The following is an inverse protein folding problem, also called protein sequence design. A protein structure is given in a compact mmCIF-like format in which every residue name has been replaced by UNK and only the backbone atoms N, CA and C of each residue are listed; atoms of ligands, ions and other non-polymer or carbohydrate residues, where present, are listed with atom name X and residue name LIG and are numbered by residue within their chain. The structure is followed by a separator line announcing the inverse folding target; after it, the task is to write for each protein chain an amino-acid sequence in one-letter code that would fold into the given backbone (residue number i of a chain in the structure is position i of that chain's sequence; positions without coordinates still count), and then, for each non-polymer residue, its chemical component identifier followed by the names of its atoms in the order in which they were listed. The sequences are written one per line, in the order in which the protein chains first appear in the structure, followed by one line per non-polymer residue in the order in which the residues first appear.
data_IF_448505495304
#
_entry.id   IF_448505495304
#
_cell.length_a   1.000
_cell.length_b   1.000
_cell.length_c   1.000
_cell.angle_alpha   90.00
_cell.angle_beta   90.00
_cell.angle_gamma   90.00
#
_symmetry.space_group_name_H-M   'P 1'
#
loop_
_entity.id
_entity.type
_entity.pdbx_description
1 polymer ?
#
# COMPACT_ATOMS: atom_id res chain seq x y z
N UNK A 1 -46.62 -11.47 18.07
CA UNK A 1 -45.61 -12.32 19.00
C UNK A 1 -44.32 -10.82 19.44
N UNK A 2 -44.14 -10.64 20.61
CA UNK A 2 -44.08 -11.24 21.87
C UNK A 2 -42.66 -11.60 22.44
N UNK A 3 -41.80 -10.30 23.31
CA UNK A 3 -40.77 -11.22 24.09
C UNK A 3 -39.51 -11.37 23.37
N UNK A 4 -38.18 -11.12 23.67
CA UNK A 4 -37.64 -10.99 24.99
C UNK A 4 -36.47 -9.98 25.25
N UNK A 5 -36.43 -9.16 26.51
CA UNK A 5 -35.54 -8.17 26.88
C UNK A 5 -34.43 -8.79 27.94
N UNK A 6 -33.48 -8.39 27.30
CA UNK A 6 -32.06 -9.15 28.67
C UNK A 6 -31.20 -7.75 28.73
N UNK A 7 -31.92 -7.32 29.74
CA UNK A 7 -31.07 -6.21 30.49
C UNK A 7 -29.72 -7.27 31.66
N UNK A 8 -28.47 -6.80 31.39
CA UNK A 8 -27.53 -6.94 32.62
C UNK A 8 -26.72 -6.04 32.63
N UNK A 9 -26.59 -5.61 33.68
CA UNK A 9 -26.26 -4.15 34.37
C UNK A 9 -24.83 -4.52 35.71
N UNK A 10 -24.18 -3.59 35.64
CA UNK A 10 -23.01 -3.43 36.63
C UNK A 10 -22.16 -4.47 37.19
N UNK A 11 -21.04 -4.11 37.37
CA UNK A 11 -20.24 -4.28 38.64
C UNK A 11 -19.10 -3.49 38.71
N UNK A 12 -19.25 -2.34 39.56
CA UNK A 12 -18.01 -1.32 40.11
C UNK A 12 -17.69 -2.66 40.84
N UNK A 13 -15.96 -2.32 40.41
CA UNK A 13 -15.31 -2.58 42.10
C UNK A 13 -13.66 -1.88 41.78
N UNK A 14 -13.56 -0.74 42.44
CA UNK A 14 -12.71 -0.44 43.57
C UNK A 14 -11.47 -0.09 43.02
N UNK A 15 -10.47 1.13 43.36
CA UNK A 15 -9.63 1.88 43.61
C UNK A 15 -9.45 0.75 44.78
N UNK A 16 -7.77 0.40 44.66
CA UNK A 16 -6.99 0.84 46.13
C UNK A 16 -5.52 1.37 45.98
N UNK A 17 -4.98 1.72 46.47
CA UNK A 17 -3.85 2.19 46.45
C UNK A 17 -2.41 1.84 46.35
N UNK A 18 -1.48 2.03 46.07
CA UNK A 18 -0.12 2.04 46.06
C UNK A 18 0.77 3.27 45.70
N UNK A 19 0.99 4.36 46.28
CA UNK A 19 2.38 5.38 46.16
C UNK A 19 3.50 4.48 47.10
N UNK A 20 4.39 4.51 45.95
CA UNK A 20 5.82 4.03 46.44
C UNK A 20 6.56 5.40 46.02
N UNK A 21 7.00 6.00 46.61
CA UNK A 21 8.24 7.25 46.77
C UNK A 21 9.14 6.31 47.51
N UNK A 22 10.20 5.89 45.97
CA UNK A 22 11.30 5.35 46.92
C UNK A 22 12.77 6.86 46.46
N UNK A 23 12.77 7.56 46.61
CA UNK A 23 13.96 8.23 46.68
C UNK A 23 15.64 7.38 47.15
N UNK A 24 16.31 7.01 45.90
CA UNK A 24 17.80 6.85 45.87
C UNK A 24 18.33 7.56 45.80
N UNK A 25 18.94 8.27 46.46
CA UNK A 25 20.12 9.28 45.67
C UNK A 25 21.65 8.18 45.35
N UNK A 26 22.00 8.74 44.30
CA UNK A 26 23.58 8.76 44.51
C UNK A 26 24.61 7.43 43.74
N UNK A 27 25.15 7.66 42.87
CA UNK A 27 26.66 7.38 42.63
C UNK A 27 27.10 7.57 41.16
N UNK A 28 27.64 8.70 41.62
CA UNK A 28 28.64 9.01 40.57
C UNK A 28 29.65 7.56 40.20
N UNK A 29 29.62 7.33 39.18
CA UNK A 29 30.73 6.57 38.38
C UNK A 29 31.07 6.59 36.75
N UNK A 30 32.35 7.56 37.03
CA UNK A 30 33.69 7.05 36.05
C UNK A 30 33.10 7.08 34.49
N UNK A 31 33.84 7.76 33.80
CA UNK A 31 33.76 7.77 32.54
C UNK A 31 34.71 6.59 31.92
N UNK A 32 34.30 5.84 31.34
CA UNK A 32 35.17 5.11 30.40
C UNK A 32 34.80 5.51 28.77
N UNK A 33 35.93 6.69 28.74
CA UNK A 33 35.67 6.99 26.95
C UNK A 33 36.36 5.19 26.47
N UNK A 34 35.44 4.13 25.90
CA UNK A 34 36.19 3.33 25.10
C UNK A 34 35.17 3.38 23.97
N UNK A 35 36.06 4.50 23.10
CA UNK A 35 36.19 4.33 21.49
C UNK A 35 36.18 3.39 20.79
N UNK A 36 34.38 2.41 20.57
CA UNK A 36 34.18 1.88 19.67
C UNK A 36 33.93 2.54 18.13
N UNK A 37 34.73 2.71 17.80
CA UNK A 37 34.89 3.09 16.48
C UNK A 37 34.22 1.99 15.69
N UNK A 38 32.74 2.17 15.68
CA UNK A 38 31.92 1.39 15.00
C UNK A 38 32.06 1.77 13.33
N UNK A 39 32.67 1.09 12.93
CA UNK A 39 32.92 0.93 11.82
C UNK A 39 31.75 0.42 10.92
N UNK A 40 30.85 1.64 10.58
CA UNK A 40 29.23 1.58 9.80
C UNK A 40 29.26 1.00 9.23
N UNK A 41 28.86 -0.57 9.13
CA UNK A 41 28.58 -1.23 7.78
C UNK A 41 27.90 -0.72 7.02
N UNK A 42 28.65 -0.55 5.50
CA UNK A 42 27.92 0.26 4.61
C UNK A 42 26.48 0.31 4.77
N UNK A 43 25.03 1.07 4.51
CA UNK A 43 24.01 0.25 5.34
C UNK A 43 23.66 0.09 3.85
N UNK A 44 23.03 -1.48 3.95
CA UNK A 44 22.30 -2.31 2.92
C UNK A 44 21.76 -1.76 1.83
N UNK A 45 21.23 -0.21 2.16
CA UNK A 45 19.97 0.56 1.64
C UNK A 45 20.62 1.16 0.31
N UNK A 46 21.78 1.21 0.68
CA UNK A 46 23.03 2.25 -0.36
C UNK A 46 23.20 1.71 -1.75
N UNK A 47 23.24 0.43 -1.96
CA UNK A 47 23.70 -0.57 -3.04
C UNK A 47 22.43 -0.17 -4.15
N UNK A 48 22.70 -0.23 -5.40
CA UNK A 48 22.25 0.16 -6.42
C UNK A 48 20.84 -1.36 -6.85
N UNK A 49 20.11 -1.24 -6.96
CA UNK A 49 19.11 -2.20 -7.34
C UNK A 49 19.55 -2.44 -8.83
N UNK A 50 19.39 -3.69 -8.71
CA UNK A 50 19.90 -4.49 -10.29
C UNK A 50 18.64 -6.16 -10.45
N UNK A 51 19.20 -6.08 -11.87
CA UNK A 51 18.21 -7.47 -12.27
C UNK A 51 18.56 -8.72 -11.60
N UNK A 52 19.72 -9.04 -10.65
CA UNK A 52 20.19 -9.77 -10.08
C UNK A 52 19.94 -9.67 -8.64
N UNK A 53 19.48 -8.16 -8.11
CA UNK A 53 19.31 -8.36 -6.49
C UNK A 53 18.27 -8.31 -5.99
N UNK A 54 17.20 -7.48 -6.83
CA UNK A 54 16.05 -7.03 -6.79
C UNK A 54 14.93 -7.41 -5.64
N UNK A 55 14.78 -8.73 -5.84
CA UNK A 55 13.86 -9.27 -5.41
C UNK A 55 14.47 -9.80 -3.50
N UNK A 56 15.53 -9.39 -3.29
CA UNK A 56 16.36 -9.61 -2.14
C UNK A 56 16.48 -8.56 -1.67
N UNK A 57 16.55 -7.10 -2.10
CA UNK A 57 17.09 -5.80 -1.96
C UNK A 57 16.12 -5.69 -1.04
N UNK A 58 16.77 -5.06 0.41
CA UNK A 58 15.91 -4.25 1.48
C UNK A 58 15.04 -3.37 0.87
N UNK A 59 15.37 -2.73 -0.25
CA UNK A 59 14.03 -1.62 0.13
C UNK A 59 12.82 -2.18 -0.52
N UNK A 60 13.14 -3.12 -1.63
CA UNK A 60 12.16 -3.92 -2.53
C UNK A 60 11.38 -5.17 -1.45
N UNK A 61 12.57 -5.65 -0.86
CA UNK A 61 11.51 -6.32 0.40
C UNK A 61 10.52 -5.69 1.14
N UNK A 62 10.82 -4.55 2.10
CA UNK A 62 10.14 -3.69 2.67
C UNK A 62 9.01 -3.17 1.84
N UNK A 63 8.59 -3.03 0.87
CA UNK A 63 7.95 -2.77 0.04
C UNK A 63 6.43 -4.01 -0.27
N UNK A 64 7.51 -5.16 -0.26
CA UNK A 64 6.78 -5.98 -0.44
C UNK A 64 5.70 -6.59 0.79
N UNK A 65 6.46 -6.52 1.82
CA UNK A 65 5.83 -6.91 3.12
C UNK A 65 5.05 -6.06 3.52
N UNK A 66 4.94 -4.80 3.28
CA UNK A 66 3.60 -3.63 2.97
C UNK A 66 2.79 -4.00 2.13
N UNK A 67 2.90 -4.81 0.76
CA UNK A 67 1.84 -5.37 -0.27
C UNK A 67 1.41 -6.72 0.68
N UNK A 68 2.11 -7.16 0.85
CA UNK A 68 1.22 -8.47 1.35
C UNK A 68 0.43 -8.15 3.11
N UNK A 69 0.91 -6.78 4.14
CA UNK A 69 -0.09 -6.38 4.95
C UNK A 69 -1.27 -6.08 4.49
N UNK A 70 -0.95 -4.90 3.14
CA UNK A 70 -2.18 -4.35 2.97
C UNK A 70 -3.30 -5.37 1.97
N UNK A 71 -2.83 -6.22 1.57
CA UNK A 71 -3.77 -7.15 0.77
C UNK A 71 -4.26 -8.32 1.62
N UNK A 72 -3.91 -8.44 3.01
CA UNK A 72 -4.38 -9.22 4.64
C UNK A 72 -5.45 -8.20 4.79
N UNK A 73 -5.39 -7.08 5.15
CA UNK A 73 -5.70 -5.91 5.15
C UNK A 73 -7.66 -5.68 4.30
N UNK A 74 -7.33 -5.92 3.01
CA UNK A 74 -8.38 -5.51 1.97
C UNK A 74 -9.46 -7.15 2.27
N UNK A 75 -8.91 -8.07 2.78
CA UNK A 75 -10.12 -9.94 2.92
C UNK A 75 -9.99 -9.90 4.58
N UNK A 76 -9.73 -8.30 5.32
CA UNK A 76 -10.48 -8.68 6.64
C UNK A 76 -11.22 -7.64 7.49
N UNK A 77 -11.52 -7.02 7.97
CA UNK A 77 -12.15 -6.60 9.05
C UNK A 77 -11.64 -5.03 9.30
N UNK A 78 -10.33 -5.54 8.90
CA UNK A 78 -8.98 -3.91 9.53
C UNK A 78 -9.40 -3.16 8.27
N UNK A 79 -9.48 -3.28 7.32
CA UNK A 79 -9.76 -2.33 6.32
C UNK A 79 -11.50 -2.36 5.59
N UNK A 80 -11.73 -0.71 5.88
CA UNK A 80 -13.09 -0.67 4.76
C UNK A 80 -12.73 -0.57 3.49
N UNK A 81 -13.87 -0.63 2.71
CA UNK A 81 -14.23 -0.62 0.95
C UNK A 81 -14.89 0.00 0.40
N UNK A 82 -14.57 1.41 -0.52
CA UNK A 82 -15.79 2.07 -0.94
C UNK A 82 -15.60 1.20 -2.49
N UNK A 83 -16.45 1.29 -3.12
CA UNK A 83 -16.38 1.57 -4.57
C UNK A 83 -17.27 2.55 -5.53
N UNK A 84 -16.58 2.99 -6.58
CA UNK A 84 -17.74 3.65 -7.61
C UNK A 84 -17.32 3.04 -9.18
N UNK A 85 -18.22 3.31 -9.72
CA UNK A 85 -18.75 2.86 -11.51
C UNK A 85 -18.75 4.25 -11.82
N UNK A 86 -17.71 4.83 -12.69
CA UNK A 86 -18.12 5.90 -13.28
C UNK A 86 -18.68 5.53 -14.83
N UNK A 87 -19.87 6.52 -15.59
CA UNK A 87 -19.60 5.88 -16.96
C UNK A 87 -18.69 6.27 -17.52
N UNK A 88 -18.31 5.42 -19.00
CA UNK A 88 -17.46 5.78 -20.13
C UNK A 88 -17.78 6.37 -20.98
N UNK A 89 -16.49 7.41 -21.50
CA UNK A 89 -17.24 9.04 -21.84
C UNK A 89 -16.67 8.17 -23.50
N UNK A 90 -17.08 7.47 -24.10
CA UNK A 90 -16.95 6.88 -25.53
C UNK A 90 -17.31 5.43 -25.76
N UNK A 91 -16.54 4.88 -26.77
CA UNK A 91 -16.68 3.39 -27.04
C UNK A 91 -15.87 2.53 -26.13
N UNK A 92 -16.12 2.32 -25.07
CA UNK A 92 -15.43 1.78 -23.95
C UNK A 92 -16.36 1.33 -22.70
N UNK A 93 -15.17 0.77 -21.97
CA UNK A 93 -16.24 -0.39 -20.44
C UNK A 93 -16.03 0.74 -19.67
N UNK A 94 -17.47 1.03 -18.55
CA UNK A 94 -17.37 1.75 -17.53
C UNK A 94 -16.01 1.83 -16.53
N UNK A 95 -14.93 2.86 -16.19
CA UNK A 95 -13.94 2.62 -15.28
C UNK A 95 -14.58 2.45 -14.02
N UNK A 96 -14.18 1.05 -13.28
CA UNK A 96 -14.63 0.47 -11.94
C UNK A 96 -13.33 1.46 -10.75
N UNK A 97 -13.94 1.95 -9.62
CA UNK A 97 -12.84 2.92 -8.92
C UNK A 97 -12.45 1.92 -7.89
N UNK A 98 -11.98 1.89 -7.21
CA UNK A 98 -12.22 0.74 -5.36
C UNK A 98 -11.30 1.52 -4.57
N UNK A 99 -11.24 1.78 -3.40
CA UNK A 99 -10.34 2.53 -2.55
C UNK A 99 -10.51 1.77 -1.18
N UNK A 100 -9.63 1.24 -0.46
CA UNK A 100 -9.68 0.82 0.59
C UNK A 100 -9.05 1.67 2.01
N UNK A 101 -9.16 1.96 2.95
CA UNK A 101 -9.09 2.21 3.97
C UNK A 101 -8.57 1.67 4.88
N UNK A 102 -7.79 2.05 6.29
CA UNK A 102 -7.59 1.23 7.25
C UNK A 102 -8.34 1.76 8.59
N UNK A 103 -8.61 1.69 9.67
CA UNK A 103 -9.19 1.85 10.64
C UNK A 103 -8.65 3.21 11.40
N UNK A 104 -8.09 3.70 10.88
CA UNK A 104 -7.53 5.10 10.99
C UNK A 104 -8.04 6.22 9.47
N UNK A 105 -8.87 5.53 8.96
CA UNK A 105 -9.44 6.10 7.91
C UNK A 105 -8.13 6.37 6.54
N UNK A 106 -7.22 6.22 7.03
CA UNK A 106 -5.98 6.38 5.49
C UNK A 106 -6.13 5.25 4.39
N UNK A 107 -5.87 6.13 3.11
CA UNK A 107 -5.94 4.91 2.06
C UNK A 107 -4.49 4.32 2.19
N UNK A 108 -5.42 2.57 1.98
CA UNK A 108 -3.78 1.36 1.81
C UNK A 108 -3.59 1.07 0.91
N UNK A 109 -4.64 1.03 -0.04
CA UNK A 109 -5.19 0.28 -1.62
C UNK A 109 -6.47 1.37 -2.25
N UNK A 110 -5.41 1.65 -3.37
CA UNK A 110 -6.78 1.56 -4.65
C UNK A 110 -6.74 1.62 -5.76
N UNK A 111 -7.40 1.09 -6.75
CA UNK A 111 -7.80 -0.11 -7.94
C UNK A 111 -8.55 0.94 -8.89
N UNK A 112 -8.01 0.58 -9.87
CA UNK A 112 -8.66 1.01 -11.23
C UNK A 112 -8.56 -0.19 -12.13
N UNK A 113 -9.85 -0.48 -12.15
CA UNK A 113 -10.20 -1.38 -13.50
C UNK A 113 -10.87 -0.55 -14.86
N UNK A 114 -9.86 -0.53 -16.11
CA UNK A 114 -10.55 0.08 -17.05
C UNK A 114 -9.96 -1.21 -18.34
N UNK A 115 -11.03 -0.78 -18.99
CA UNK A 115 -10.80 -1.25 -20.64
C UNK A 115 -11.84 -1.16 -21.92
N UNK A 116 -11.47 -2.07 -22.54
CA UNK A 116 -12.76 -2.50 -23.85
C UNK A 116 -13.56 -3.82 -23.55
N UNK A 117 -14.68 -4.33 -24.69
CA UNK A 117 -14.72 -5.64 -24.48
C UNK A 117 -13.70 -6.76 -25.21
N UNK A 118 -12.47 -5.94 -25.87
CA UNK A 118 -11.62 -6.92 -26.25
C UNK A 118 -10.04 -6.87 -25.69
N UNK A 119 -10.25 -6.05 -24.24
CA UNK A 119 -8.87 -6.15 -23.34
C UNK A 119 -9.15 -5.44 -22.25
N UNK A 120 -8.79 -5.56 -21.17
CA UNK A 120 -8.78 -5.25 -19.37
C UNK A 120 -7.70 -5.28 -18.80
N UNK A 121 -7.62 -3.90 -18.18
CA UNK A 121 -6.09 -3.71 -17.39
C UNK A 121 -6.91 -3.36 -15.78
N UNK A 122 -6.21 -3.84 -14.97
CA UNK A 122 -6.36 -3.62 -13.53
C UNK A 122 -5.22 -2.67 -12.76
N UNK A 123 -5.37 -1.45 -12.37
CA UNK A 123 -4.32 -0.81 -11.88
C UNK A 123 -4.48 -1.07 -10.21
N UNK A 124 -3.50 -1.56 -9.17
CA UNK A 124 -3.68 -1.58 -7.89
C UNK A 124 -2.62 -0.17 -7.26
N UNK A 125 -2.76 0.47 -7.00
CA UNK A 125 -1.71 1.35 -6.41
C UNK A 125 -1.85 1.16 -4.62
N UNK A 126 -0.33 0.95 -3.90
CA UNK A 126 -0.55 0.76 -2.68
C UNK A 126 0.41 1.80 -1.72
N UNK A 127 -0.20 2.32 -0.83
CA UNK A 127 -0.04 3.52 0.13
C UNK A 127 1.32 3.16 0.95
N UNK A 128 1.80 4.20 1.46
CA UNK A 128 2.29 4.17 3.14
C UNK A 128 1.58 4.34 4.33
N UNK A 129 2.04 4.56 5.37
CA UNK A 129 1.18 5.22 6.63
C UNK A 129 0.96 6.67 6.38
N UNK A 130 2.02 7.04 5.90
CA UNK A 130 2.10 8.48 5.45
C UNK A 130 1.17 9.31 4.26
N UNK A 131 0.52 7.95 3.20
CA UNK A 131 -0.38 8.19 2.29
C UNK A 131 0.91 8.29 0.96
N UNK A 132 2.01 8.04 0.88
CA UNK A 132 2.89 8.15 0.14
C UNK A 132 3.27 6.78 -1.06
N UNK A 133 2.68 6.77 -2.65
CA UNK A 133 2.95 5.51 -3.25
C UNK A 133 4.04 4.93 -2.80
N UNK A 134 3.91 3.49 -2.53
CA UNK A 134 5.33 2.60 -2.72
C UNK A 134 4.89 1.68 -3.65
N UNK A 135 3.88 1.10 -4.03
CA UNK A 135 4.06 -0.18 -5.07
C UNK A 135 2.44 0.65 -5.90
N UNK A 136 2.86 -0.17 -7.09
CA UNK A 136 2.20 -0.26 -8.62
C UNK A 136 2.04 -1.39 -9.23
N UNK A 137 0.72 -2.28 -8.66
CA UNK A 137 0.78 -3.25 -9.50
C UNK A 137 -0.02 -3.56 -10.65
N UNK A 138 0.00 -4.01 -12.12
CA UNK A 138 -0.94 -3.65 -12.84
C UNK A 138 -0.81 -5.00 -13.76
N UNK A 139 -2.09 -5.36 -13.82
CA UNK A 139 -2.33 -6.80 -14.30
C UNK A 139 -3.40 -6.08 -15.64
N UNK A 140 -3.01 -6.65 -17.03
CA UNK A 140 -3.83 -7.32 -17.89
C UNK A 140 -4.24 -8.38 -18.90
N UNK A 141 -4.82 -8.54 -19.94
CA UNK A 141 -5.52 -9.53 -20.41
C UNK A 141 -6.09 -8.64 -21.70
N UNK A 142 -6.07 -9.38 -23.06
CA UNK A 142 -6.51 -9.29 -24.24
C UNK A 142 -7.14 -10.56 -24.58
N UNK A 143 -8.51 -10.33 -25.27
CA UNK A 143 -8.99 -11.58 -26.07
C UNK A 143 -7.91 -12.47 -26.84
N UNK A 144 -6.66 -12.22 -27.13
CA UNK A 144 -6.14 -12.86 -28.03
C UNK A 144 -4.78 -13.97 -27.40
N UNK A 145 -5.48 -13.70 -26.17
CA UNK A 145 -4.51 -14.89 -24.96
C UNK A 145 -3.32 -13.76 -24.28
N UNK A 146 -2.84 -12.30 -24.99
CA UNK A 146 -1.49 -11.93 -24.14
C UNK A 146 -2.09 -11.32 -23.07
N UNK A 147 -1.14 -11.16 -22.29
CA UNK A 147 -1.53 -11.03 -20.74
C UNK A 147 -0.21 -10.03 -20.05
N UNK A 148 -0.65 -9.28 -19.10
CA UNK A 148 0.63 -8.00 -18.73
C UNK A 148 0.27 -8.34 -17.30
N UNK A 149 1.61 -8.07 -16.88
CA UNK A 149 2.03 -7.81 -15.63
C UNK A 149 3.50 -7.02 -15.15
N UNK A 150 2.81 -6.29 -14.62
CA UNK A 150 3.73 -4.91 -14.41
C UNK A 150 3.89 -4.06 -12.57
N UNK A 151 5.05 -3.90 -12.18
CA UNK A 151 5.24 -4.38 -10.78
C UNK A 151 6.40 -2.85 -11.15
N UNK A 152 6.02 -2.28 -10.08
CA UNK A 152 6.42 -0.48 -10.17
C UNK A 152 6.84 0.01 -8.51
N UNK A 153 8.10 0.04 -8.48
CA UNK A 153 8.32 0.16 -6.89
C UNK A 153 9.13 1.78 -6.67
N UNK A 154 8.17 2.23 -5.50
CA UNK A 154 8.77 3.33 -4.89
C UNK A 154 9.92 3.52 -3.50
N UNK A 155 10.36 4.80 -3.24
CA UNK A 155 10.93 4.81 -2.28
C UNK A 155 9.96 6.06 -1.88
N UNK A 156 10.87 6.14 -0.10
CA UNK A 156 9.72 6.79 0.81
C UNK A 156 9.46 8.47 0.25
N UNK A 157 10.51 8.86 -0.94
CA UNK A 157 10.48 10.29 -1.34
C UNK A 157 9.68 10.25 -1.86
N UNK A 158 8.92 9.00 -2.49
CA UNK A 158 7.84 8.87 -3.84
C UNK A 158 8.67 8.55 -5.10
N UNK A 159 10.31 8.83 -5.32
CA UNK A 159 10.98 8.69 -6.47
C UNK A 159 10.80 6.68 -6.81
N UNK A 160 10.27 7.23 -8.22
CA UNK A 160 10.36 5.38 -8.79
C UNK A 160 12.20 4.51 -8.94
N UNK A 161 11.98 3.50 -7.83
CA UNK A 161 13.07 2.96 -7.84
C UNK A 161 13.77 1.54 -8.36
N UNK A 162 12.44 1.50 -8.78
CA UNK A 162 12.64 -0.48 -9.70
C UNK A 162 11.09 -0.49 -10.46
N UNK A 163 11.13 -1.35 -11.95
CA UNK A 163 10.09 -1.60 -12.31
C UNK A 163 10.74 -2.81 -12.88
N UNK A 164 9.41 -3.78 -13.31
CA UNK A 164 9.54 -5.18 -13.85
C UNK A 164 8.24 -5.33 -14.55
N UNK A 165 8.70 -5.49 -15.83
CA UNK A 165 7.71 -5.78 -17.23
C UNK A 165 7.84 -6.97 -17.48
N UNK A 166 6.41 -7.89 -17.72
CA UNK A 166 5.98 -9.34 -18.28
C UNK A 166 4.91 -9.24 -19.02
N UNK A 167 5.01 -9.54 -20.29
CA UNK A 167 3.78 -9.56 -21.18
C UNK A 167 4.05 -10.90 -21.94
N UNK A 168 3.09 -11.37 -22.01
CA UNK A 168 3.00 -13.03 -22.94
C UNK A 168 2.24 -12.39 -24.34
N UNK A 169 3.30 -12.95 -25.24
CA UNK A 169 2.54 -13.06 -26.55
C UNK A 169 1.37 -13.58 -27.02
N UNK A 170 0.42 -13.18 -28.31
CA UNK A 170 1.09 -12.37 -29.26
C UNK A 170 -0.03 -11.26 -29.32
N UNK A 171 0.50 -9.93 -29.50
CA UNK A 171 0.04 -8.67 -30.58
C UNK A 171 -1.40 -8.17 -29.48
N UNK A 172 -1.01 -8.38 -28.43
CA UNK A 172 -1.50 -6.92 -27.59
C UNK A 172 -0.66 -5.82 -27.37
N UNK A 173 -0.54 -4.43 -27.87
CA UNK A 173 0.22 -3.54 -27.52
C UNK A 173 0.06 -2.85 -26.03
N UNK A 174 0.27 -3.68 -25.13
CA UNK A 174 0.43 -3.21 -23.99
C UNK A 174 1.33 -1.72 -23.53
N UNK A 175 1.07 -0.91 -22.92
CA UNK A 175 2.15 0.21 -22.35
C UNK A 175 3.36 -0.70 -22.21
N UNK A 176 4.63 -0.27 -22.52
CA UNK A 176 5.93 -0.81 -22.81
C UNK A 176 6.45 0.03 -20.76
N UNK A 177 6.50 1.13 -20.80
CA UNK A 177 6.27 1.80 -19.36
C UNK A 177 5.37 3.03 -18.94
N UNK A 178 4.45 2.99 -17.95
CA UNK A 178 3.57 3.79 -17.44
C UNK A 178 4.12 4.97 -17.24
N UNK A 179 3.27 5.50 -17.58
CA UNK A 179 3.38 7.17 -17.48
C UNK A 179 3.15 7.89 -16.01
N UNK A 180 3.58 8.62 -15.23
CA UNK A 180 3.42 8.95 -14.21
C UNK A 180 2.27 9.79 -14.08
N UNK A 181 1.72 10.05 -14.95
CA UNK A 181 0.89 10.92 -14.60
C UNK A 181 -1.08 10.02 -14.51
N UNK A 182 -0.71 8.90 -15.24
CA UNK A 182 -1.15 7.79 -14.81
C UNK A 182 -1.13 6.99 -13.95
N UNK A 183 -0.07 7.29 -12.94
CA UNK A 183 0.14 6.95 -11.31
C UNK A 183 -0.75 7.61 -10.54
N UNK A 184 -2.00 6.89 -9.95
CA UNK A 184 -2.49 8.02 -8.93
C UNK A 184 -1.40 8.15 -7.38
N UNK A 185 -1.07 9.58 -7.59
CA UNK A 185 -0.24 9.69 -6.46
C UNK A 185 -1.32 10.01 -4.92
N UNK A 186 -2.08 11.14 -5.42
CA UNK A 186 -3.28 11.18 -4.39
C UNK A 186 -3.90 10.36 -4.95
N UNK A 187 -4.30 8.93 -4.02
CA UNK A 187 -5.83 7.93 -3.98
C UNK A 187 -7.21 8.84 -3.93
N UNK A 188 -7.33 10.15 -3.10
CA UNK A 188 -8.13 10.64 -3.11
C UNK A 188 -9.20 11.35 -3.98
N UNK A 189 -7.87 12.06 -4.25
CA UNK A 189 -8.51 13.20 -5.38
C UNK A 189 -8.87 12.04 -6.81
N UNK A 190 -7.84 11.38 -6.82
CA UNK A 190 -8.30 10.57 -8.42
C UNK A 190 -9.39 9.53 -7.85
N UNK A 191 -9.67 8.91 -6.84
CA UNK A 191 -10.73 8.61 -6.45
C UNK A 191 -12.35 9.31 -6.78
N UNK A 192 -12.06 10.60 -6.37
CA UNK A 192 -13.09 11.55 -6.21
C UNK A 192 -13.35 12.12 -7.61
N UNK A 193 -11.78 12.47 -8.42
CA UNK A 193 -12.73 12.84 -10.04
C UNK A 193 -13.37 12.44 -10.67
N UNK A 194 -14.25 13.81 -11.06
CA UNK A 194 -15.29 13.41 -12.40
C UNK A 194 -14.82 12.77 -13.54
N UNK A 195 -15.25 11.82 -14.13
CA UNK A 195 -14.72 11.34 -15.80
C UNK A 195 -14.74 12.55 -16.69
N UNK A 196 -13.64 12.71 -16.91
CA UNK A 196 -13.45 14.09 -18.32
C UNK A 196 -14.61 13.21 -19.17
N UNK A 197 -16.24 13.71 -19.29
CA UNK A 197 -16.66 13.41 -20.93
C UNK A 197 -16.82 14.83 -20.95
N UNK A 198 -16.35 15.10 -22.38
CA UNK A 198 -16.25 16.18 -23.32
C UNK A 198 -17.23 15.87 -24.77
#
# INVERSE_FOLDING_TARGET
MQRSIGFILFILFSLFFAVGCDDTARSEQMADDSDSESAASPSESSEPITEQNWLNHPRIRAIRDLYADIESCTQSDRCSRTEKQDEYCGPGTPIKRVIWRDKSDRVVKYSVDSGSDDAAITTNHYYDRDSRLRFVFITGGAYNDARLEQRIYFDESGARIWERHAVSEPGYSFHEIWPEDMLARDAVADFDAEPDCL
#
